data_IF_880010908510
#
_entry.id   IF_880010908510
#
_cell.length_a   1.000
_cell.length_b   1.000
_cell.length_c   1.000
_cell.angle_alpha   90.00
_cell.angle_beta   90.00
_cell.angle_gamma   90.00
#
_symmetry.space_group_name_H-M   'P 1'
#
loop_
_entity.id
_entity.type
_entity.pdbx_description
1 polymer ?
#
# COMPACT_ATOMS: atom_id res chain seq x y z
N UNK A 1 42.18 -1.21 14.48
CA UNK A 1 41.08 -1.53 15.25
C UNK A 1 40.02 -0.61 14.37
N UNK A 2 39.01 -1.04 13.73
CA UNK A 2 38.30 -0.23 13.02
C UNK A 2 37.01 -0.27 13.54
N UNK A 3 36.91 1.52 14.22
CA UNK A 3 35.82 1.71 15.14
C UNK A 3 34.21 1.77 14.21
N UNK A 4 33.58 0.18 14.70
CA UNK A 4 32.02 0.72 13.97
C UNK A 4 31.53 1.69 14.43
N UNK A 5 31.62 2.82 13.21
CA UNK A 5 30.10 3.47 13.37
C UNK A 5 28.88 2.91 14.12
N UNK A 6 28.50 2.80 15.61
CA UNK A 6 27.04 2.55 16.07
C UNK A 6 26.35 3.13 16.71
N UNK A 7 26.57 4.73 15.76
CA UNK A 7 26.15 6.03 16.47
C UNK A 7 24.51 5.87 16.34
N UNK A 8 23.74 5.88 17.69
CA UNK A 8 22.51 6.39 16.97
C UNK A 8 21.97 7.33 16.18
N UNK A 9 22.55 8.37 16.13
CA UNK A 9 22.32 9.53 15.32
C UNK A 9 22.47 8.77 13.97
N UNK A 10 22.93 7.78 13.11
CA UNK A 10 23.34 7.76 11.81
C UNK A 10 21.51 6.67 11.81
N UNK A 11 20.72 6.11 12.33
CA UNK A 11 19.92 5.29 12.20
C UNK A 11 18.84 6.25 12.29
N UNK A 12 18.73 7.33 13.21
CA UNK A 12 17.55 8.37 13.03
C UNK A 12 17.61 9.09 11.54
N UNK A 13 18.62 9.67 11.26
CA UNK A 13 18.62 10.47 10.28
C UNK A 13 19.14 9.14 8.56
N UNK A 14 19.38 8.35 8.80
CA UNK A 14 19.10 7.15 7.61
C UNK A 14 17.33 6.86 7.34
N UNK A 15 16.27 6.70 8.77
CA UNK A 15 15.15 6.97 8.70
C UNK A 15 14.19 8.22 8.19
N UNK A 16 14.67 9.42 8.22
CA UNK A 16 14.20 10.15 7.72
C UNK A 16 14.69 10.30 6.57
N UNK A 17 15.94 10.38 6.16
CA UNK A 17 16.17 10.28 4.48
C UNK A 17 14.87 9.33 3.80
N UNK A 18 15.06 8.06 4.37
CA UNK A 18 14.28 6.79 3.65
C UNK A 18 12.59 7.30 3.62
N UNK A 19 12.10 8.06 4.67
CA UNK A 19 11.11 8.82 4.27
C UNK A 19 10.90 9.49 3.34
N UNK A 20 11.84 10.95 3.42
CA UNK A 20 12.05 11.30 2.20
C UNK A 20 11.77 11.23 1.06
N UNK A 21 13.05 10.07 0.43
CA UNK A 21 12.72 9.54 -0.64
C UNK A 21 11.52 8.54 -0.96
N UNK A 22 11.02 8.26 -0.03
CA UNK A 22 9.62 7.64 -0.03
C UNK A 22 8.54 9.01 -0.82
N UNK A 23 8.33 10.16 0.07
CA UNK A 23 7.89 10.79 -0.16
C UNK A 23 7.76 11.64 -1.46
N UNK A 24 8.79 11.73 -2.05
CA UNK A 24 9.81 11.77 -3.32
C UNK A 24 9.44 11.01 -4.66
N UNK A 25 9.34 9.95 -4.42
CA UNK A 25 8.51 8.81 -5.17
C UNK A 25 7.43 8.72 -4.88
N UNK A 26 6.49 8.85 -3.88
CA UNK A 26 5.10 9.14 -3.83
C UNK A 26 4.70 10.13 -4.68
N UNK A 27 5.28 11.38 -4.70
CA UNK A 27 5.21 12.89 -5.57
C UNK A 27 5.41 12.80 -6.91
N UNK A 28 6.66 11.71 -7.20
CA UNK A 28 7.20 11.74 -8.98
C UNK A 28 5.84 10.90 -9.70
N UNK A 29 4.85 9.72 -8.53
CA UNK A 29 4.08 9.29 -9.21
C UNK A 29 2.67 9.69 -9.83
N UNK A 30 2.61 11.07 -9.07
CA UNK A 30 1.41 11.53 -8.96
C UNK A 30 2.08 13.09 -10.22
N UNK A 31 3.23 13.50 -10.34
CA UNK A 31 3.70 14.31 -11.48
C UNK A 31 4.32 14.49 -12.16
N UNK A 32 5.28 13.32 -12.52
CA UNK A 32 5.47 12.59 -13.80
C UNK A 32 4.24 12.07 -14.72
N UNK A 33 3.78 12.67 -15.44
CA UNK A 33 3.45 12.26 -16.76
C UNK A 33 4.29 11.82 -17.88
N UNK A 34 4.74 10.20 -17.77
CA UNK A 34 5.49 10.00 -18.47
C UNK A 34 4.63 8.53 -18.82
N UNK A 35 3.74 8.01 -19.50
CA UNK A 35 3.38 6.79 -19.67
C UNK A 35 2.76 6.07 -18.43
N UNK A 36 3.25 4.99 -18.41
CA UNK A 36 3.34 3.91 -17.44
C UNK A 36 4.54 3.97 -16.30
N UNK A 37 5.78 4.64 -16.98
CA UNK A 37 7.24 4.59 -16.18
C UNK A 37 7.04 4.92 -14.47
N UNK A 38 5.75 5.78 -14.17
CA UNK A 38 5.39 6.78 -13.12
C UNK A 38 5.64 5.64 -11.80
N UNK A 39 4.97 4.53 -12.19
CA UNK A 39 4.37 3.22 -11.25
C UNK A 39 5.60 2.80 -11.11
N UNK A 40 6.99 2.97 -11.69
CA UNK A 40 8.46 2.58 -10.91
C UNK A 40 8.49 3.53 -10.17
N UNK A 41 8.62 4.98 -9.87
CA UNK A 41 8.99 5.60 -8.70
C UNK A 41 8.67 4.89 -7.40
N UNK A 42 7.36 5.00 -7.24
CA UNK A 42 7.06 4.00 -5.81
C UNK A 42 8.09 2.86 -5.37
N UNK A 43 8.32 1.75 -6.89
CA UNK A 43 8.43 0.82 -6.47
C UNK A 43 10.37 0.94 -6.15
N UNK A 44 11.10 2.07 -6.94
CA UNK A 44 12.02 2.14 -6.89
C UNK A 44 13.10 3.13 -5.71
N UNK A 45 11.97 4.03 -4.99
CA UNK A 45 11.79 5.05 -3.94
C UNK A 45 12.09 3.80 -2.98
N UNK A 46 10.83 2.97 -2.70
CA UNK A 46 10.31 1.64 -1.74
C UNK A 46 11.64 0.57 -1.46
N UNK A 47 11.87 0.30 -2.28
CA UNK A 47 13.43 -0.03 -2.40
C UNK A 47 14.66 0.45 -1.66
N UNK A 48 14.76 1.48 -2.18
CA UNK A 48 15.54 2.56 -1.75
C UNK A 48 15.61 2.51 -0.53
N UNK A 49 14.14 3.16 0.32
CA UNK A 49 14.03 3.15 1.65
C UNK A 49 14.59 2.35 2.49
N UNK A 50 14.01 1.06 2.17
CA UNK A 50 13.55 -0.49 2.52
C UNK A 50 15.18 -0.94 3.24
N UNK A 51 15.81 -0.65 1.94
CA UNK A 51 17.40 -0.89 1.56
C UNK A 51 18.25 0.37 2.90
N UNK A 52 17.93 1.44 2.84
CA UNK A 52 18.82 2.48 3.60
C UNK A 52 18.54 1.98 5.22
N UNK A 53 17.29 1.50 5.27
CA UNK A 53 16.76 1.34 7.00
C UNK A 53 17.38 -0.40 7.45
N UNK A 54 17.70 -1.11 6.29
CA UNK A 54 17.43 -2.57 6.92
C UNK A 54 18.33 -3.22 6.06
N UNK A 55 19.25 -2.69 5.51
CA UNK A 55 20.64 -3.18 4.42
C UNK A 55 20.29 -4.20 3.76
N UNK A 56 20.91 -5.09 2.43
CA UNK A 56 20.88 -6.27 1.64
C UNK A 56 20.59 -7.02 2.68
N UNK A 57 20.33 -7.64 3.98
CA UNK A 57 19.98 -8.61 4.82
C UNK A 57 18.51 -8.43 4.67
N UNK A 58 17.82 -7.37 5.22
CA UNK A 58 16.55 -6.88 5.26
C UNK A 58 15.76 -7.11 3.78
N UNK A 59 16.66 -6.66 3.22
CA UNK A 59 15.51 -6.73 1.56
C UNK A 59 15.97 -8.14 1.28
N UNK A 60 16.57 -8.99 1.50
CA UNK A 60 16.57 -10.34 0.72
C UNK A 60 15.79 -10.91 2.33
N UNK A 61 15.41 -10.85 2.82
CA UNK A 61 14.36 -11.31 3.87
C UNK A 61 13.00 -10.75 3.81
N UNK A 62 12.59 -9.71 3.39
CA UNK A 62 11.45 -9.14 2.54
C UNK A 62 10.74 -10.11 1.40
N UNK A 63 12.17 -10.17 0.54
CA UNK A 63 11.67 -11.18 -0.54
C UNK A 63 11.50 -12.77 -0.22
N UNK A 64 11.85 -13.03 0.82
CA UNK A 64 12.03 -14.58 1.08
C UNK A 64 11.19 -15.23 0.99
N UNK A 65 11.03 -16.73 0.82
CA UNK A 65 10.03 -17.47 0.16
C UNK A 65 8.83 -17.19 1.55
N UNK A 66 7.37 -17.69 0.98
CA UNK A 66 6.72 -17.50 2.30
C UNK A 66 6.21 -18.64 2.63
N UNK A 67 5.91 -18.97 3.64
CA UNK A 67 5.46 -20.44 4.71
C UNK A 67 4.25 -20.25 4.42
N UNK A 68 3.44 -20.73 4.43
CA UNK A 68 2.41 -21.74 3.72
C UNK A 68 1.53 -20.29 3.29
N UNK A 69 1.92 -20.29 2.03
CA UNK A 69 1.47 -19.16 1.19
C UNK A 69 -0.12 -19.48 0.81
N UNK A 70 -0.63 -20.48 -0.02
CA UNK A 70 -1.86 -20.80 -0.52
C UNK A 70 -2.55 -20.01 0.44
N UNK A 71 -2.77 -20.59 2.03
CA UNK A 71 -4.25 -20.85 2.80
C UNK A 71 -3.84 -19.48 3.29
N UNK A 72 -2.19 -19.06 3.66
CA UNK A 72 -2.56 -17.48 4.10
C UNK A 72 -3.01 -16.17 2.95
N UNK A 73 -3.01 -16.92 1.88
CA UNK A 73 -3.14 -15.92 0.63
C UNK A 73 -5.00 -16.16 0.55
N UNK A 74 -5.33 -17.33 0.57
CA UNK A 74 -6.91 -17.21 0.36
C UNK A 74 -7.59 -16.59 1.31
N UNK A 75 -7.41 -17.35 2.85
CA UNK A 75 -7.93 -17.04 3.91
C UNK A 75 -8.21 -15.15 3.60
N UNK A 76 -6.71 -14.64 3.62
CA UNK A 76 -6.83 -12.78 3.56
C UNK A 76 -7.33 -12.45 2.54
N UNK A 77 -7.36 -12.79 1.32
CA UNK A 77 -7.86 -12.64 0.27
C UNK A 77 -9.46 -12.29 0.23
N UNK A 78 -10.05 -13.38 0.53
CA UNK A 78 -11.51 -13.61 1.35
C UNK A 78 -11.68 -12.44 2.07
N UNK A 79 -11.26 -12.30 3.20
CA UNK A 79 -11.35 -11.85 4.18
C UNK A 79 -11.59 -9.97 3.95
N UNK A 80 -10.37 -9.77 2.89
CA UNK A 80 -10.28 -8.35 2.21
C UNK A 80 -11.26 -8.44 1.31
N UNK A 81 -11.82 -8.80 0.95
CA UNK A 81 -12.74 -8.71 -0.17
C UNK A 81 -14.39 -8.46 0.26
N UNK A 82 -14.52 -9.33 1.34
CA UNK A 82 -15.74 -9.17 2.43
C UNK A 82 -15.67 -7.79 2.69
N UNK A 83 -14.73 -7.77 3.12
CA UNK A 83 -14.30 -6.21 4.02
C UNK A 83 -13.94 -4.76 3.44
N UNK A 84 -13.77 -5.34 1.66
CA UNK A 84 -13.87 -3.83 0.68
C UNK A 84 -15.55 -4.02 0.19
N UNK A 85 -15.63 -4.56 0.29
CA UNK A 85 -17.43 -4.71 -0.47
C UNK A 85 -18.11 -3.98 0.46
N UNK A 86 -18.04 -4.57 1.73
CA UNK A 86 -19.00 -3.90 3.07
C UNK A 86 -18.59 -2.36 3.22
N UNK A 87 -17.09 -1.95 3.22
CA UNK A 87 -17.02 -0.53 3.50
C UNK A 87 -16.95 0.29 2.41
N UNK A 88 -16.82 -0.36 0.92
CA UNK A 88 -17.51 0.79 0.03
C UNK A 88 -18.81 0.49 -0.09
N UNK A 89 -19.55 -0.40 0.06
CA UNK A 89 -21.47 -0.32 0.47
C UNK A 89 -22.13 0.69 1.68
N UNK A 90 -21.08 0.68 2.85
CA UNK A 90 -21.47 1.84 3.45
C UNK A 90 -21.24 2.87 2.90
N UNK A 91 -20.02 3.58 2.73
CA UNK A 91 -19.51 4.74 1.77
C UNK A 91 -20.28 5.01 0.57
N UNK A 92 -21.24 4.43 0.00
CA UNK A 92 -21.63 4.11 -1.16
C UNK A 92 -23.17 5.05 -0.63
N UNK A 93 -23.70 4.41 0.41
CA UNK A 93 -25.06 4.56 1.01
C UNK A 93 -24.81 6.39 1.62
N UNK A 94 -23.75 6.04 2.46
CA UNK A 94 -23.73 7.38 3.25
C UNK A 94 -23.58 8.45 1.91
N UNK A 95 -22.70 8.22 1.02
CA UNK A 95 -22.56 9.37 0.29
C UNK A 95 -24.04 9.99 -0.51
N UNK A 96 -24.94 8.77 -1.12
CA UNK A 96 -26.22 8.91 -1.67
C UNK A 96 -26.86 9.72 -0.25
N UNK A 97 -26.97 9.23 0.78
CA UNK A 97 -28.05 10.04 1.78
C UNK A 97 -27.59 11.72 2.23
N UNK A 98 -26.20 11.81 1.64
CA UNK A 98 -25.66 12.96 2.39
C UNK A 98 -25.81 14.00 0.56
N UNK A 99 -25.66 13.43 0.05
CA UNK A 99 -25.77 14.04 -1.90
C UNK A 99 -24.37 14.27 -2.15
N UNK A 100 -23.26 13.48 -1.79
CA UNK A 100 -21.95 14.05 -2.07
C UNK A 100 -21.57 13.15 -3.21
N UNK A 101 -21.31 13.27 -4.42
CA UNK A 101 -20.77 13.24 -5.78
C UNK A 101 -19.08 12.75 -4.98
N UNK A 102 -19.17 11.28 -5.52
CA UNK A 102 -17.73 10.56 -5.34
C UNK A 102 -16.93 10.52 -6.42
N UNK A 103 -15.69 10.47 -6.64
CA UNK A 103 -15.09 9.93 -7.68
C UNK A 103 -14.19 8.66 -7.69
N UNK A 104 -14.43 7.99 -8.93
CA UNK A 104 -14.07 6.19 -9.18
C UNK A 104 -12.40 6.43 -9.49
N UNK A 105 -11.70 5.46 -9.09
CA UNK A 105 -9.98 5.24 -9.78
C UNK A 105 -10.21 4.96 -11.00
N UNK A 106 -9.78 6.21 -11.64
CA UNK A 106 -9.58 5.62 -13.36
C UNK A 106 -8.97 4.53 -13.74
N UNK A 107 -7.96 4.12 -12.64
CA UNK A 107 -7.11 3.03 -13.00
C UNK A 107 -7.96 1.86 -13.83
N UNK A 108 -9.57 1.91 -13.02
CA UNK A 108 -10.57 0.89 -13.89
C UNK A 108 -10.48 1.16 -15.32
N UNK A 109 -10.21 2.07 -15.79
CA UNK A 109 -10.92 2.26 -17.17
C UNK A 109 -9.67 2.13 -18.26
N UNK A 110 -8.41 1.49 -17.43
CA UNK A 110 -7.16 0.85 -18.41
C UNK A 110 -7.76 -0.03 -18.96
N UNK A 111 -7.23 -0.23 -20.13
CA UNK A 111 -7.17 -1.88 -20.72
C UNK A 111 -6.42 -2.73 -20.36
N UNK A 112 -7.31 -4.14 -20.69
CA UNK A 112 -7.46 -5.44 -20.06
C UNK A 112 -5.23 -5.79 -19.68
N UNK A 113 -4.65 -4.95 -20.56
CA UNK A 113 -2.67 -5.26 -20.54
C UNK A 113 -2.72 -4.31 -19.60
N UNK A 114 -2.88 -3.12 -19.17
CA UNK A 114 -2.79 -2.58 -17.79
C UNK A 114 -2.67 -3.40 -16.69
N UNK A 115 -3.47 -4.20 -16.26
CA UNK A 115 -3.98 -5.29 -14.96
C UNK A 115 -2.75 -6.47 -15.65
N UNK A 116 -2.12 -6.69 -16.40
CA UNK A 116 -1.40 -7.98 -16.39
C UNK A 116 -0.02 -7.10 -16.57
N UNK A 117 0.49 -6.31 -16.91
CA UNK A 117 1.72 -6.00 -17.18
C UNK A 117 2.16 -4.60 -15.94
N UNK A 118 1.43 -3.89 -15.75
CA UNK A 118 1.84 -2.26 -14.82
C UNK A 118 1.19 -2.39 -13.71
N UNK A 119 -0.23 -2.79 -13.52
CA UNK A 119 -0.96 -3.34 -12.19
C UNK A 119 -0.05 -3.82 -11.39
N UNK A 120 0.82 -5.11 -11.91
CA UNK A 120 1.79 -5.76 -10.36
C UNK A 120 2.70 -4.75 -10.09
N UNK A 121 3.81 -3.95 -11.16
CA UNK A 121 4.34 -3.37 -10.85
C UNK A 121 4.11 -2.38 -9.83
N UNK A 122 2.84 -1.58 -10.57
CA UNK A 122 2.18 -0.71 -9.15
C UNK A 122 1.88 -0.91 -7.84
N UNK A 123 0.83 -2.02 -8.03
CA UNK A 123 0.90 -2.73 -6.50
C UNK A 123 2.40 -2.90 -5.48
N UNK A 124 3.55 -3.28 -6.57
CA UNK A 124 4.50 -4.10 -5.84
C UNK A 124 5.54 -2.79 -5.32
N UNK A 125 5.02 -1.56 -5.70
CA UNK A 125 5.17 0.17 -5.16
C UNK A 125 4.68 0.23 -4.24
N UNK A 126 3.65 0.18 -3.71
CA UNK A 126 2.21 0.68 -2.74
C UNK A 126 2.78 -0.48 -1.64
N UNK A 127 3.35 -1.83 -1.90
CA UNK A 127 3.85 -2.96 -1.15
C UNK A 127 5.02 -2.43 -0.19
N UNK A 128 5.97 -1.90 -0.97
CA UNK A 128 7.15 -2.01 -0.80
C UNK A 128 7.26 -0.06 0.25
N UNK A 129 6.32 0.53 -0.54
CA UNK A 129 5.73 1.94 0.23
C UNK A 129 5.46 1.56 1.77
N UNK A 130 4.12 0.61 1.55
CA UNK A 130 3.66 0.33 3.27
C UNK A 130 4.38 -0.14 4.02
N UNK A 131 5.06 -1.31 3.57
CA UNK A 131 5.47 -2.39 4.51
C UNK A 131 7.13 -1.97 4.65
N UNK A 132 7.51 -0.57 4.14
CA UNK A 132 8.53 0.06 4.67
C UNK A 132 8.69 0.83 5.64
N UNK A 133 7.01 1.68 5.81
CA UNK A 133 6.62 2.47 6.86
C UNK A 133 6.59 1.45 7.76
N UNK A 134 5.75 0.53 7.84
CA UNK A 134 5.30 -0.56 8.69
C UNK A 134 6.47 -1.14 9.71
N UNK A 135 7.47 -2.10 8.82
CA UNK A 135 8.65 -2.61 9.10
C UNK A 135 9.39 -1.30 10.17
N UNK A 136 9.65 0.14 9.67
CA UNK A 136 10.10 0.72 10.60
C UNK A 136 9.49 1.40 11.60
N UNK A 137 8.36 1.40 11.76
CA UNK A 137 8.00 1.68 13.02
C UNK A 137 7.98 0.88 13.91
N UNK A 138 7.43 -0.68 13.69
CA UNK A 138 7.22 -1.82 14.32
C UNK A 138 8.89 -2.26 15.05
N UNK A 139 10.39 -2.26 14.03
CA UNK A 139 11.35 -3.20 14.17
C UNK A 139 12.66 -1.79 14.42
N UNK A 140 12.31 -0.38 14.01
CA UNK A 140 13.23 0.68 14.47
C UNK A 140 12.69 1.65 15.80
N UNK A 141 11.58 1.59 15.41
CA UNK A 141 10.94 2.35 16.43
C UNK A 141 10.38 2.17 17.29
N UNK A 142 10.40 0.51 17.55
CA UNK A 142 9.75 -0.02 18.09
C UNK A 142 8.08 0.37 19.15
N UNK A 143 7.66 0.23 18.02
CA UNK A 143 5.69 0.52 17.66
C UNK A 143 5.24 -0.64 17.83
N UNK A 144 4.05 -1.15 18.80
CA UNK A 144 3.53 -2.19 19.05
C UNK A 144 2.98 -2.10 17.45
N UNK A 145 2.88 -3.84 17.22
CA UNK A 145 2.82 -4.39 15.73
C UNK A 145 1.09 -3.56 15.72
N UNK A 146 0.01 -3.65 16.34
CA UNK A 146 -0.85 -3.49 15.93
C UNK A 146 -1.05 -2.12 15.70
N UNK A 147 -0.07 -0.96 16.49
CA UNK A 147 -0.92 0.43 16.53
C UNK A 147 0.57 0.75 15.35
N UNK A 148 0.94 0.31 14.96
CA UNK A 148 2.06 0.45 13.74
C UNK A 148 1.50 0.00 12.09
N UNK A 149 0.77 -1.27 12.61
CA UNK A 149 0.05 -1.58 11.04
C UNK A 149 -1.44 -0.53 11.27
N UNK A 150 -2.27 0.32 12.04
CA UNK A 150 -2.89 1.26 12.23
C UNK A 150 -2.36 2.35 11.66
N UNK A 151 -1.46 3.18 11.97
CA UNK A 151 -0.82 3.92 11.44
C UNK A 151 -0.37 4.51 9.96
N UNK A 152 0.57 2.64 10.07
CA UNK A 152 0.14 2.46 8.07
C UNK A 152 -0.51 2.41 7.18
N UNK A 153 -1.72 1.78 7.87
CA UNK A 153 -3.02 2.17 7.24
C UNK A 153 -3.67 3.49 7.07
N UNK A 154 -3.69 3.97 7.96
CA UNK A 154 -4.51 5.09 8.35
C UNK A 154 -3.00 6.11 6.87
N UNK A 155 -2.26 6.27 7.05
CA UNK A 155 -0.98 6.75 5.82
C UNK A 155 -1.13 6.24 4.13
N UNK A 156 -1.27 5.41 4.49
CA UNK A 156 -1.74 4.38 2.88
C UNK A 156 -3.18 4.79 2.41
N UNK A 157 -4.03 4.98 3.67
CA UNK A 157 -5.85 5.70 2.82
C UNK A 157 -5.27 6.82 2.61
N UNK A 158 -4.49 7.94 3.11
CA UNK A 158 -4.80 9.30 3.13
C UNK A 158 -3.58 9.43 1.52
N UNK A 159 -2.69 8.74 1.21
CA UNK A 159 -2.16 9.28 -0.08
C UNK A 159 -2.90 8.73 -1.13
N UNK A 160 -4.04 7.96 -0.96
CA UNK A 160 -5.24 7.96 -2.40
C UNK A 160 -6.26 9.21 -2.46
N UNK A 161 -5.74 10.23 -1.02
CA UNK A 161 -6.92 11.24 -1.24
C UNK A 161 -7.45 11.89 -2.60
N UNK A 162 -6.02 12.51 -3.36
CA UNK A 162 -6.01 12.88 -4.24
C UNK A 162 -7.11 12.15 -5.46
N UNK A 163 -6.61 10.61 -5.55
CA UNK A 163 -7.45 10.06 -6.37
C UNK A 163 -8.89 9.45 -6.11
N UNK A 164 -9.18 9.56 -5.24
CA UNK A 164 -10.67 10.06 -5.08
C UNK A 164 -11.43 11.15 -4.39
N UNK A 165 -11.09 11.83 -4.35
CA UNK A 165 -11.55 13.75 -4.02
C UNK A 165 -12.62 13.72 -4.94
N UNK A 166 -13.80 13.74 -4.48
CA UNK A 166 -15.10 14.42 -4.69
C UNK A 166 -15.33 15.37 -4.55
N UNK A 167 -16.90 15.64 -4.14
CA UNK A 167 -17.13 17.09 -3.82
C UNK A 167 -16.62 17.35 -2.09
N UNK A 168 -16.66 16.63 -1.39
CA UNK A 168 -16.24 16.68 -0.62
C UNK A 168 -15.35 16.01 -0.08
N UNK A 169 -14.00 16.92 0.87
CA UNK A 169 -12.59 16.72 1.62
C UNK A 169 -13.02 15.57 2.72
N UNK A 170 -13.99 16.03 3.54
CA UNK A 170 -14.12 15.52 4.29
C UNK A 170 -14.44 13.95 4.63
N UNK A 171 -15.33 14.18 3.62
CA UNK A 171 -15.71 12.79 3.43
C UNK A 171 -15.18 11.82 2.60
N UNK A 172 -14.28 12.31 2.15
CA UNK A 172 -13.12 11.49 1.07
C UNK A 172 -12.30 10.95 1.85
N UNK A 173 -11.83 11.80 3.12
CA UNK A 173 -10.65 11.24 3.87
C UNK A 173 -11.37 10.25 4.80
N UNK A 174 -12.38 9.86 5.07
CA UNK A 174 -13.26 9.13 5.70
C UNK A 174 -13.43 8.14 5.13
N UNK A 175 -13.36 8.38 3.83
CA UNK A 175 -13.60 6.94 2.98
C UNK A 175 -12.09 6.51 2.67
N UNK A 176 -11.13 7.26 1.93
CA UNK A 176 -9.92 6.39 1.82
C UNK A 176 -9.21 5.98 2.90
N UNK A 177 -9.49 6.20 4.44
CA UNK A 177 -9.06 5.65 5.21
C UNK A 177 -9.84 4.79 5.49
N UNK A 178 -11.23 4.38 5.34
CA UNK A 178 -12.23 3.33 5.93
C UNK A 178 -11.53 2.23 4.87
N UNK A 179 -11.93 2.47 3.10
CA UNK A 179 -11.69 1.58 2.45
C UNK A 179 -10.39 1.22 2.02
N UNK A 180 -9.70 1.83 1.83
CA UNK A 180 -7.93 2.04 1.40
C UNK A 180 -7.24 1.91 2.56
N UNK A 181 -7.03 2.25 3.37
CA UNK A 181 -6.45 1.95 4.89
C UNK A 181 -7.15 0.95 5.55
N UNK A 182 -8.34 0.51 5.77
CA UNK A 182 -8.70 -0.51 6.22
C UNK A 182 -8.74 -1.57 5.34
N UNK A 183 -8.39 -1.93 3.97
CA UNK A 183 -7.92 -3.30 3.51
C UNK A 183 -6.69 -3.12 3.85
N UNK A 184 -5.64 -2.00 4.13
CA UNK A 184 -4.24 -1.96 4.34
C UNK A 184 -4.10 -2.78 5.21
N UNK A 185 -4.93 -3.14 6.03
CA UNK A 185 -4.74 -4.00 7.69
C UNK A 185 -4.67 -5.13 7.55
N UNK A 186 -5.61 -5.62 6.34
CA UNK A 186 -5.51 -7.55 5.84
C UNK A 186 -4.17 -7.28 4.72
N UNK A 187 -3.98 -6.76 4.03
CA UNK A 187 -2.10 -6.64 3.51
C UNK A 187 -1.62 -7.42 4.29
N UNK A 188 -1.15 -6.57 5.59
CA UNK A 188 -0.04 -5.89 6.52
C UNK A 188 -0.06 -7.54 7.47
N UNK A 189 -1.62 -7.91 7.53
CA UNK A 189 -1.40 -9.50 8.15
C UNK A 189 -0.78 -10.91 6.81
N UNK A 190 -0.92 -10.33 5.51
CA UNK A 190 -0.56 -11.05 4.74
C UNK A 190 0.87 -11.29 5.04
N UNK A 191 1.65 -10.12 5.07
CA UNK A 191 3.01 -9.70 5.42
C UNK A 191 3.19 -10.52 6.57
N UNK A 192 2.57 -10.11 7.90
CA UNK A 192 2.81 -10.33 9.34
C UNK A 192 3.03 -12.44 9.17
N UNK A 193 1.93 -12.87 8.76
CA UNK A 193 2.08 -14.37 8.68
C UNK A 193 3.10 -15.01 8.11
N UNK A 194 3.08 -14.51 7.12
CA UNK A 194 4.32 -15.22 5.75
C UNK A 194 5.86 -14.76 5.99
N UNK A 195 5.91 -13.66 6.62
CA UNK A 195 6.90 -12.78 6.73
C UNK A 195 7.77 -12.53 4.64
N UNK A 196 6.98 -12.24 4.19
CA UNK A 196 7.02 -12.18 3.06
C UNK A 196 6.40 -11.44 2.71
N UNK A 197 6.83 -10.21 1.52
CA UNK A 197 6.08 -9.36 0.35
C UNK A 197 5.61 -9.54 -0.26
N UNK A 198 5.87 -10.85 -0.88
CA UNK A 198 5.48 -11.32 -2.26
C UNK A 198 4.00 -11.97 -1.28
N UNK A 199 4.03 -12.40 -0.11
CA UNK A 199 2.58 -12.87 -0.03
C UNK A 199 1.12 -11.82 -0.01
N UNK A 200 2.14 -10.27 0.56
CA UNK A 200 1.00 -9.36 0.75
C UNK A 200 0.34 -8.96 -0.42
N UNK A 201 1.54 -8.31 -1.16
CA UNK A 201 1.58 -8.63 -3.00
C UNK A 201 0.79 -8.93 -3.38
N UNK A 202 0.90 -10.46 -3.50
CA UNK A 202 0.14 -11.60 -4.40
C UNK A 202 -1.70 -11.38 -3.97
N UNK A 203 -1.72 -11.02 -2.60
CA UNK A 203 -3.10 -10.39 -2.06
C UNK A 203 -3.82 -9.40 -2.53
N UNK A 204 -2.92 -8.17 -2.23
CA UNK A 204 -3.19 -7.33 -2.96
C UNK A 204 -3.37 -7.10 -4.45
N UNK A 205 -2.51 -7.59 -5.45
CA UNK A 205 -2.67 -7.80 -6.84
C UNK A 205 -3.72 -8.31 -6.87
N UNK A 206 -4.49 -9.66 -6.43
CA UNK A 206 -5.42 -10.27 -6.93
C UNK A 206 -6.98 -9.37 -6.14
N UNK A 207 -6.59 -8.50 -4.69
CA UNK A 207 -8.07 -7.92 -4.61
C UNK A 207 -8.08 -6.79 -5.45
N UNK A 208 -7.34 -6.24 -5.79
CA UNK A 208 -7.61 -4.91 -7.00
C UNK A 208 -7.76 -5.56 -8.33
N UNK A 209 -7.29 -6.59 -8.72
CA UNK A 209 -7.77 -7.13 -10.20
C UNK A 209 -9.34 -7.52 -9.88
N UNK A 210 -9.58 -8.07 -9.11
CA UNK A 210 -10.96 -8.73 -8.53
C UNK A 210 -12.08 -7.11 -8.29
N UNK A 211 -11.76 -6.64 -7.71
CA UNK A 211 -12.45 -4.76 -7.45
C UNK A 211 -12.57 -4.35 -8.92
N UNK A 212 -11.45 -4.24 -9.88
CA UNK A 212 -11.52 -3.50 -11.15
C UNK A 212 -12.14 -4.58 -12.25
N UNK A 213 -12.51 -5.92 -12.25
CA UNK A 213 -13.24 -6.54 -13.03
C UNK A 213 -14.68 -6.19 -12.60
N UNK A 214 -14.95 -6.50 -11.39
CA UNK A 214 -16.03 -6.50 -10.75
C UNK A 214 -17.09 -4.97 -11.36
N UNK A 215 -16.06 -4.03 -10.88
CA UNK A 215 -16.53 -2.73 -11.30
C UNK A 215 -16.78 -2.55 -12.46
N UNK A 216 -15.52 -2.87 -13.38
CA UNK A 216 -16.01 -2.62 -15.08
C UNK A 216 -17.39 -3.21 -15.32
N UNK A 217 -17.58 -4.55 -14.71
CA UNK A 217 -18.58 -5.26 -15.32
C UNK A 217 -19.78 -4.82 -14.86
N UNK A 218 -20.26 -4.18 -13.43
CA UNK A 218 -21.41 -3.55 -13.07
C UNK A 218 -21.62 -2.35 -13.49
N UNK A 219 -20.50 -1.47 -14.26
CA UNK A 219 -20.44 0.25 -14.83
C UNK A 219 -20.89 -0.34 -16.22
N UNK A 220 -20.93 -1.61 -16.54
CA UNK A 220 -21.43 -1.70 -18.54
C UNK A 220 -23.34 -2.06 -18.06
#
# INVERSE_FOLDING_TARGET
MTKRITEPNNQVLRIMIAFGVLGAGSYGLTQVDFYYIQFSFLVISGLVSYLLVFGFVGVRQLFSTPKRLIKTFLLILVGSQIYGMLASMIMGILAQLLDIQTKANSAQDNPWWFFVFILPIALLGEELFSITIFDTLRKKMRINTKVASLLTAIIFGLIHFETYLGSSALFTIVKVILVQGGIRLWFNQAYLKTKSLNTSWAVHYAFDLIAFVLGSLLSS
#
